data_IF_094683847565
#
_entry.id   IF_094683847565
#
_cell.length_a   1.000
_cell.length_b   1.000
_cell.length_c   1.000
_cell.angle_alpha   90.00
_cell.angle_beta   90.00
_cell.angle_gamma   90.00
#
_symmetry.space_group_name_H-M   'P 1'
#
loop_
_entity.id
_entity.type
_entity.pdbx_description
1 polymer ?
#
# COMPACT_ATOMS: atom_id res chain seq x y z
N UNK A 1 -7.88 0.69 -30.66
CA UNK A 1 -6.96 -0.95 -29.97
C UNK A 1 -6.84 -0.40 -28.61
N UNK A 2 -7.60 -1.45 -27.71
CA UNK A 2 -7.23 -1.12 -26.50
C UNK A 2 -5.97 -1.80 -25.78
N UNK A 3 -5.14 -1.00 -25.39
CA UNK A 3 -3.99 -1.63 -25.14
C UNK A 3 -3.93 -3.38 -23.89
N UNK A 4 -3.92 -4.17 -24.49
CA UNK A 4 -3.90 -5.49 -24.02
C UNK A 4 -2.46 -5.49 -22.66
N UNK A 5 -1.79 -4.37 -23.06
CA UNK A 5 -0.32 -4.94 -21.78
C UNK A 5 -1.10 -4.38 -20.36
N UNK A 6 -2.22 -3.21 -20.12
CA UNK A 6 -2.76 -2.86 -19.09
C UNK A 6 -2.98 -4.10 -18.09
N UNK A 7 -3.71 -5.18 -18.92
CA UNK A 7 -4.64 -6.34 -18.02
C UNK A 7 -4.29 -7.21 -17.04
N UNK A 8 -2.94 -7.07 -17.30
CA UNK A 8 -1.93 -8.50 -16.11
C UNK A 8 -1.37 -7.39 -15.28
N UNK A 9 -2.41 -6.93 -14.41
CA UNK A 9 -1.87 -6.73 -13.20
C UNK A 9 -2.29 -7.93 -11.75
N UNK A 10 -0.93 -8.02 -11.74
CA UNK A 10 -0.44 -9.20 -10.73
C UNK A 10 -0.93 -8.81 -9.35
N UNK A 11 -2.66 -9.23 -8.97
CA UNK A 11 -2.99 -9.11 -7.76
C UNK A 11 -1.58 -9.77 -6.78
N UNK A 12 -0.60 -8.74 -6.30
CA UNK A 12 0.22 -10.05 -4.95
C UNK A 12 -1.02 -9.73 -3.40
N UNK A 13 -1.12 -10.45 -3.06
CA UNK A 13 -1.88 -10.05 -1.72
C UNK A 13 -0.66 -10.23 -0.67
N UNK A 14 -1.02 -9.42 -0.22
CA UNK A 14 -0.01 -9.28 1.45
C UNK A 14 0.12 -10.96 2.45
N UNK A 15 0.34 -11.46 2.72
CA UNK A 15 -0.19 -12.30 3.84
C UNK A 15 -0.51 -11.54 4.95
N UNK A 16 -1.53 -11.73 6.12
CA UNK A 16 -1.78 -11.14 6.95
C UNK A 16 -0.54 -10.95 8.23
N UNK A 17 0.39 -11.44 8.28
CA UNK A 17 1.70 -10.95 9.14
C UNK A 17 2.43 -9.83 8.94
N UNK A 18 2.22 -9.34 7.19
CA UNK A 18 2.67 -8.30 6.72
C UNK A 18 2.29 -7.23 7.82
N UNK A 19 0.83 -6.84 7.40
CA UNK A 19 -0.31 -5.88 7.89
C UNK A 19 -0.02 -5.80 9.40
N UNK A 20 0.29 -6.73 10.14
CA UNK A 20 0.44 -6.98 11.91
C UNK A 20 1.61 -6.78 11.96
N UNK A 21 2.61 -6.69 11.39
CA UNK A 21 4.14 -5.88 11.73
C UNK A 21 4.44 -4.71 11.61
N UNK A 22 3.80 -4.21 10.55
CA UNK A 22 3.33 -2.68 10.38
C UNK A 22 2.14 -1.95 11.50
N UNK A 23 1.62 -2.63 12.07
CA UNK A 23 0.89 -2.15 13.12
C UNK A 23 0.82 -2.16 14.68
N UNK A 24 2.10 -3.24 14.94
CA UNK A 24 2.72 -3.37 15.85
C UNK A 24 3.85 -2.26 15.78
N UNK A 25 4.62 -2.12 14.96
CA UNK A 25 5.56 -0.91 14.81
C UNK A 25 5.03 0.70 15.04
N UNK A 26 3.78 0.63 14.11
CA UNK A 26 3.22 2.22 14.23
C UNK A 26 2.22 1.96 15.73
N UNK A 27 2.54 2.40 16.14
CA UNK A 27 1.41 3.05 17.43
C UNK A 27 0.09 4.05 17.02
N UNK A 28 0.14 3.52 15.90
CA UNK A 28 -1.60 3.83 15.45
C UNK A 28 -2.89 4.11 16.40
N UNK A 29 -3.37 5.34 16.82
CA UNK A 29 -4.28 5.31 17.81
C UNK A 29 -5.74 4.42 17.40
N UNK A 30 -6.40 3.60 18.63
CA UNK A 30 -7.38 2.66 18.34
C UNK A 30 -8.67 3.58 17.56
N UNK A 31 -8.79 2.85 16.84
CA UNK A 31 -10.25 3.71 16.10
C UNK A 31 -10.07 4.61 15.03
N UNK A 32 -8.83 4.33 14.75
CA UNK A 32 -8.23 5.55 13.71
C UNK A 32 -9.13 5.16 12.11
N UNK A 33 -9.10 5.87 11.36
CA UNK A 33 -9.76 5.89 9.96
C UNK A 33 -8.50 5.51 8.82
N UNK A 34 -8.27 4.27 7.86
CA UNK A 34 -7.48 4.26 7.18
C UNK A 34 -8.15 3.74 5.82
N UNK A 35 -7.65 4.09 5.05
CA UNK A 35 -7.78 4.09 3.44
C UNK A 35 -6.65 3.29 2.80
N UNK A 36 -7.30 2.15 2.13
CA UNK A 36 -6.77 0.94 1.55
C UNK A 36 -7.33 1.21 -0.06
N UNK A 37 -6.36 1.78 -0.85
CA UNK A 37 -6.78 2.53 -2.11
C UNK A 37 -6.40 1.43 -3.53
N UNK A 38 -5.79 0.53 -2.82
CA UNK A 38 -5.53 -0.92 -4.12
C UNK A 38 -5.77 -2.14 -2.98
N UNK A 39 -7.05 -2.44 -3.13
CA UNK A 39 -7.30 -3.21 -1.89
C UNK A 39 -7.42 -4.64 -2.51
N UNK A 40 -7.54 -4.63 -3.50
CA UNK A 40 -7.13 -6.22 -4.15
C UNK A 40 -8.46 -6.93 -3.69
N UNK A 41 -8.41 -8.29 -3.27
CA UNK A 41 -9.60 -8.79 -2.41
C UNK A 41 -9.53 -8.11 -1.07
N UNK A 42 -9.17 -7.43 -0.49
CA UNK A 42 -9.38 -6.88 1.22
C UNK A 42 -8.82 -7.74 1.93
N UNK A 43 -7.73 -8.50 1.89
CA UNK A 43 -7.11 -9.24 3.11
C UNK A 43 -6.35 -7.83 3.67
N UNK A 44 -5.26 -7.02 3.46
CA UNK A 44 -5.25 -5.87 4.19
C UNK A 44 -6.17 -5.21 4.94
N UNK A 45 -7.36 -4.55 4.27
CA UNK A 45 -8.20 -4.30 4.74
C UNK A 45 -9.06 -5.16 6.13
N UNK A 46 -8.78 -6.11 5.51
CA UNK A 46 -9.88 -7.29 6.87
C UNK A 46 -8.58 -7.12 8.23
N UNK A 47 -7.49 -6.90 7.69
CA UNK A 47 -6.75 -7.07 9.17
C UNK A 47 -6.68 -5.58 9.76
N UNK A 48 -6.76 -4.93 9.02
CA UNK A 48 -6.55 -3.28 9.43
C UNK A 48 -8.00 -3.16 10.32
N UNK A 49 -9.30 -3.75 9.96
CA UNK A 49 -10.56 -4.14 10.62
C UNK A 49 -10.15 -4.50 12.00
N UNK A 50 -9.44 -5.75 11.54
CA UNK A 50 -9.75 -6.64 12.85
C UNK A 50 -9.44 -5.65 14.03
N UNK A 51 -8.11 -5.16 14.05
CA UNK A 51 -7.06 -4.47 14.86
C UNK A 51 -8.09 -3.11 15.52
N UNK A 52 -9.21 -2.48 14.90
CA UNK A 52 -10.19 -1.63 15.63
C UNK A 52 -10.37 -0.74 14.06
N UNK A 53 -9.37 -0.77 13.55
CA UNK A 53 -9.61 0.21 12.66
C UNK A 53 -11.32 0.35 11.28
N UNK A 54 -11.57 1.44 11.29
CA UNK A 54 -12.57 2.05 10.30
C UNK A 54 -11.98 2.07 9.03
N UNK A 55 -11.85 1.28 8.02
CA UNK A 55 -11.24 0.87 6.91
C UNK A 55 -11.98 1.34 5.60
N UNK A 56 -11.74 2.16 5.31
CA UNK A 56 -12.07 2.44 3.54
C UNK A 56 -11.20 1.91 2.48
N UNK A 57 -12.45 0.96 1.66
CA UNK A 57 -11.31 0.35 0.59
C UNK A 57 -11.60 0.86 -0.78
N UNK A 58 -10.85 0.86 -1.77
CA UNK A 58 -10.88 1.32 -3.15
C UNK A 58 -9.89 0.50 -3.80
N UNK A 59 -9.99 0.43 -5.30
CA UNK A 59 -9.55 -0.58 -5.98
C UNK A 59 -9.79 0.24 -8.02
N UNK A 60 -8.47 0.00 -8.71
CA UNK A 60 -8.92 0.23 -9.92
C UNK A 60 -10.00 -1.05 -10.83
N UNK A 61 -10.09 -1.80 -10.11
CA UNK A 61 -10.62 -2.83 -10.70
C UNK A 61 -12.24 -2.56 -10.39
N UNK A 62 -12.59 -1.85 -8.89
CA UNK A 62 -13.82 -1.54 -8.37
C UNK A 62 -14.36 -0.22 -9.05
N UNK A 63 -13.28 0.30 -9.77
CA UNK A 63 -13.37 1.59 -10.55
C UNK A 63 -13.37 2.73 -9.98
N UNK A 64 -12.55 2.84 -9.01
CA UNK A 64 -11.68 4.02 -8.28
C UNK A 64 -10.08 3.96 -8.17
N UNK A 65 -9.46 5.01 -9.52
CA UNK A 65 -8.21 5.03 -9.27
C UNK A 65 -7.71 6.18 -8.43
N UNK A 66 -7.10 5.52 -7.47
CA UNK A 66 -6.43 6.21 -6.46
C UNK A 66 -5.81 7.66 -7.04
N UNK A 67 -5.06 7.73 -8.04
CA UNK A 67 -4.38 8.60 -8.40
C UNK A 67 -5.05 10.01 -9.03
N UNK A 68 -6.51 10.00 -9.06
CA UNK A 68 -7.07 10.66 -9.06
C UNK A 68 -8.55 10.87 -8.45
N UNK A 69 -8.17 10.78 -7.57
CA UNK A 69 -9.03 11.21 -6.11
C UNK A 69 -8.54 11.72 -4.73
N UNK A 70 -8.70 12.80 -4.16
CA UNK A 70 -8.39 12.93 -3.07
C UNK A 70 -9.05 12.57 -1.67
N UNK A 71 -10.08 11.70 -1.93
CA UNK A 71 -10.48 10.82 -0.60
C UNK A 71 -11.26 9.59 -0.71
N UNK A 72 -11.09 8.93 -0.09
CA UNK A 72 -11.81 7.09 0.07
C UNK A 72 -13.27 7.40 -0.41
N UNK A 73 -13.59 6.95 -1.69
CA UNK A 73 -15.06 7.08 -1.98
C UNK A 73 -15.94 6.56 -0.54
N UNK A 74 -16.94 7.57 -0.63
CA UNK A 74 -17.68 7.38 0.69
C UNK A 74 -17.59 7.93 2.14
N UNK A 75 -16.55 8.37 2.29
CA UNK A 75 -16.10 9.03 3.18
C UNK A 75 -16.51 10.31 3.99
N UNK A 76 -16.83 10.54 4.86
CA UNK A 76 -17.25 11.92 5.47
C UNK A 76 -16.22 12.49 6.13
N UNK A 77 -16.01 13.02 6.13
CA UNK A 77 -14.64 14.22 6.74
C UNK A 77 -13.51 14.01 7.20
N UNK A 78 -13.07 13.12 6.10
CA UNK A 78 -12.02 12.77 5.97
C UNK A 78 -10.72 13.77 6.61
N UNK A 79 -9.79 13.17 7.30
CA UNK A 79 -9.13 14.19 7.83
C UNK A 79 -7.63 14.26 7.66
N UNK A 80 -6.94 14.80 8.10
CA UNK A 80 -5.17 15.01 8.35
C UNK A 80 -4.62 13.64 9.34
N UNK A 81 -5.11 13.64 9.72
CA UNK A 81 -4.74 12.21 11.05
C UNK A 81 -5.38 10.87 10.81
N UNK A 82 -5.82 10.67 9.65
CA UNK A 82 -6.55 9.39 9.01
C UNK A 82 -5.35 8.91 7.95
N UNK A 83 -4.58 7.98 7.81
CA UNK A 83 -3.81 7.11 7.84
C UNK A 83 -4.24 6.62 5.87
N UNK A 84 -3.18 6.50 5.28
CA UNK A 84 -3.28 5.96 3.93
C UNK A 84 -2.29 4.68 4.33
N UNK A 85 -2.89 3.54 3.89
CA UNK A 85 -2.08 2.15 4.65
C UNK A 85 -2.08 1.40 2.75
N UNK A 86 -1.52 0.69 2.58
CA UNK A 86 -1.48 -0.13 1.12
C UNK A 86 -0.40 -0.20 0.52
N UNK A 87 -0.80 -1.46 -0.08
CA UNK A 87 0.31 -2.50 -1.04
C UNK A 87 0.23 -1.88 -2.65
N UNK A 88 0.66 -1.01 -2.81
CA UNK A 88 0.57 -0.53 -4.18
C UNK A 88 1.08 -1.38 -5.42
N UNK A 89 0.38 -1.24 -6.61
CA UNK A 89 0.62 -1.97 -7.56
C UNK A 89 2.63 -1.63 -8.30
N UNK A 90 3.21 -2.46 -8.07
CA UNK A 90 4.61 -2.38 -7.89
C UNK A 90 5.30 -1.01 -8.98
N UNK A 91 4.80 -1.36 -10.79
CA UNK A 91 4.87 -0.52 -11.19
C UNK A 91 4.31 1.41 -11.27
N UNK A 92 3.45 1.30 -10.34
CA UNK A 92 3.06 2.20 -10.04
C UNK A 92 3.60 3.30 -8.35
N UNK A 93 4.31 2.38 -8.22
CA UNK A 93 4.71 2.85 -6.59
C UNK A 93 5.12 4.30 -6.58
N UNK A 94 5.35 4.65 -7.55
CA UNK A 94 6.55 5.98 -7.29
C UNK A 94 4.97 7.34 -7.42
N UNK A 95 4.20 7.10 -8.43
CA UNK A 95 3.31 7.45 -8.39
C UNK A 95 2.21 7.72 -7.20
N UNK A 96 1.87 6.52 -6.26
CA UNK A 96 1.34 6.29 -5.32
C UNK A 96 1.80 6.71 -4.08
N UNK A 97 3.28 7.12 -4.31
CA UNK A 97 3.89 8.07 -3.10
C UNK A 97 3.44 9.54 -3.51
N UNK A 98 4.20 9.96 -4.77
CA UNK A 98 3.95 11.60 -5.01
C UNK A 98 2.07 11.76 -4.85
N UNK A 99 1.34 11.25 -5.00
CA UNK A 99 -0.24 11.49 -5.14
C UNK A 99 -0.29 11.43 -3.26
N UNK A 100 0.13 10.34 -2.59
CA UNK A 100 -0.32 9.94 -0.95
C UNK A 100 0.41 11.45 -0.26
N UNK A 101 2.10 11.91 -1.01
CA UNK A 101 2.11 12.82 -0.27
C UNK A 101 1.43 14.60 -0.83
N UNK A 102 1.07 14.49 -1.75
CA UNK A 102 0.17 15.35 -2.09
C UNK A 102 -1.47 15.83 -0.93
N UNK A 103 -1.57 14.85 -0.60
CA UNK A 103 -3.09 14.25 0.03
C UNK A 103 -2.66 14.61 1.11
N UNK A 104 -1.02 15.09 1.50
CA UNK A 104 -0.66 15.78 3.21
C UNK A 104 -1.43 14.86 4.17
N UNK A 105 -1.42 13.32 4.01
CA UNK A 105 -2.37 12.41 5.08
C UNK A 105 -0.49 11.93 5.70
N UNK A 106 -0.25 11.08 6.46
CA UNK A 106 0.64 10.20 6.90
C UNK A 106 -0.53 8.44 6.38
N UNK A 107 1.48 8.30 6.14
CA UNK A 107 0.93 7.16 4.88
C UNK A 107 2.13 6.06 5.25
N UNK A 108 1.41 4.57 5.08
CA UNK A 108 2.83 3.87 4.88
C UNK A 108 2.38 2.65 3.40
N UNK A 109 3.73 3.00 2.92
CA UNK A 109 3.51 1.40 1.48
C UNK A 109 4.72 0.82 1.64
N UNK A 110 3.67 -0.46 1.40
CA UNK A 110 4.34 -2.24 1.18
C UNK A 110 5.21 -1.99 -0.17
N UNK A 111 6.56 -1.77 0.07
CA UNK A 111 7.25 -2.00 -1.53
C UNK A 111 8.51 -3.04 -1.74
N UNK A 112 8.69 -3.46 -2.69
CA UNK A 112 9.69 -4.25 -2.59
C UNK A 112 11.30 -3.88 -1.82
N UNK A 113 12.08 -4.39 -1.71
CA UNK A 113 13.19 -4.16 -0.73
C UNK A 113 14.13 -3.48 -1.51
N UNK A 114 14.06 -3.56 -3.22
CA UNK A 114 14.93 -2.85 -4.60
C UNK A 114 14.52 -2.02 -4.69
N UNK A 115 13.44 -1.41 -4.45
CA UNK A 115 12.74 -0.31 -4.67
C UNK A 115 13.90 0.92 -4.38
N UNK A 116 14.33 0.66 -2.90
CA UNK A 116 14.95 1.67 -2.23
C UNK A 116 16.37 1.47 -3.03
N UNK A 117 17.12 0.66 -3.28
CA UNK A 117 18.45 0.47 -3.95
C UNK A 117 18.60 1.33 -5.36
N UNK A 118 17.31 1.39 -6.15
CA UNK A 118 17.67 2.04 -7.31
C UNK A 118 17.82 3.03 -7.74
N UNK A 119 18.75 3.74 -8.36
CA UNK A 119 19.19 4.96 -8.28
C UNK A 119 18.26 6.03 -8.76
N UNK A 120 17.56 5.50 -9.84
CA UNK A 120 16.46 6.53 -10.13
C UNK A 120 15.28 6.88 -8.85
N UNK A 121 15.31 5.83 -8.16
CA UNK A 121 14.60 6.60 -6.82
C UNK A 121 15.47 7.55 -5.91
N UNK A 122 16.72 8.04 -6.63
CA UNK A 122 17.41 8.94 -5.45
C UNK A 122 16.51 10.45 -5.38
N UNK A 123 16.05 10.52 -6.62
CA UNK A 123 15.39 12.30 -6.96
C UNK A 123 14.10 11.82 -6.24
N UNK A 124 13.11 10.88 -6.14
CA UNK A 124 12.14 10.94 -5.00
C UNK A 124 12.47 10.54 -3.63
N UNK A 125 13.54 9.70 -3.14
CA UNK A 125 13.77 9.93 -1.83
C UNK A 125 14.05 11.06 -1.13
N UNK A 126 14.87 12.21 -2.48
CA UNK A 126 15.24 13.16 -1.80
C UNK A 126 14.48 14.38 -1.06
N UNK A 127 13.53 14.12 -2.77
CA UNK A 127 11.80 14.54 -2.34
C UNK A 127 10.98 14.75 -1.01
N UNK A 128 10.96 13.46 -1.00
CA UNK A 128 9.73 12.94 -0.27
C UNK A 128 10.37 11.58 0.59
N UNK A 129 10.87 12.04 1.91
CA UNK A 129 11.90 10.78 2.19
C UNK A 129 11.18 10.18 3.17
N UNK A 130 10.94 9.10 3.42
CA UNK A 130 10.19 8.65 4.61
C UNK A 130 10.58 8.78 5.92
N UNK A 131 9.93 8.76 7.05
CA UNK A 131 10.04 8.38 8.31
C UNK A 131 10.94 7.84 8.52
N UNK A 132 10.50 6.26 8.69
CA UNK A 132 10.69 5.16 8.48
C UNK A 132 10.91 4.22 7.61
N UNK A 133 11.68 3.04 7.93
CA UNK A 133 12.36 2.03 6.60
C UNK A 133 12.19 0.66 7.52
N UNK A 134 10.70 -0.04 7.22
CA UNK A 134 11.43 -1.58 8.12
C UNK A 134 11.16 -2.29 7.09
N UNK A 135 12.40 -2.61 6.77
CA UNK A 135 12.86 -3.91 6.23
C UNK A 135 12.04 -5.09 7.38
N UNK A 136 11.21 -6.29 6.52
CA UNK A 136 10.58 -7.35 7.22
C UNK A 136 12.23 -8.44 7.32
N UNK A 137 12.33 -9.54 8.35
CA UNK A 137 12.84 -10.15 8.37
C UNK A 137 12.76 -12.06 8.02
N UNK A 138 12.15 -11.40 7.37
CA UNK A 138 10.78 -12.63 7.18
C UNK A 138 10.55 -12.46 5.18
N UNK A 139 10.31 -13.64 4.70
CA UNK A 139 10.26 -13.35 3.04
C UNK A 139 8.60 -13.87 3.11
N UNK A 140 7.41 -12.86 2.82
CA UNK A 140 5.91 -13.55 3.14
C UNK A 140 5.86 -14.42 1.61
N UNK A 141 4.85 -15.11 2.22
CA UNK A 141 4.16 -15.72 0.73
C UNK A 141 3.12 -15.10 0.58
N UNK A 142 3.35 -14.37 -0.94
CA UNK A 142 2.44 -13.53 -1.61
C UNK A 142 1.57 -14.66 -2.24
N UNK A 143 0.48 -14.44 -2.43
CA UNK A 143 -0.79 -15.52 -2.95
C UNK A 143 -0.63 -14.24 -4.21
N UNK A 144 -0.07 -15.18 -5.12
CA UNK A 144 -0.60 -15.14 -6.62
C UNK A 144 -1.49 -15.95 -7.34
N UNK A 145 -2.92 -15.06 -7.45
CA UNK A 145 -3.80 -16.07 -8.91
C UNK A 145 -3.52 -16.61 -9.90
N UNK A 146 -2.37 -16.77 -9.82
CA UNK A 146 -2.31 -17.66 -11.52
C UNK A 146 -1.86 -19.13 -10.65
N UNK A 147 -2.48 -19.84 -11.78
CA UNK A 147 -2.35 -21.72 -11.85
C UNK A 147 -1.05 -22.30 -11.98
N UNK A 148 0.33 -21.72 -11.53
CA UNK A 148 1.41 -22.29 -11.33
C UNK A 148 2.43 -21.97 -10.22
N UNK A 149 2.48 -23.11 -9.40
CA UNK A 149 3.17 -23.22 -8.38
C UNK A 149 4.51 -22.32 -8.03
N UNK A 150 3.96 -22.14 -6.73
CA UNK A 150 5.05 -21.13 -5.56
C UNK A 150 5.48 -19.84 -6.36
N UNK A 151 4.98 -19.20 -5.62
CA UNK A 151 5.39 -17.67 -5.15
C UNK A 151 6.66 -17.46 -5.31
N UNK A 152 7.02 -16.54 -6.27
CA UNK A 152 8.64 -16.22 -5.88
C UNK A 152 8.81 -15.05 -4.57
N UNK A 153 9.62 -15.78 -4.08
CA UNK A 153 10.14 -15.26 -2.69
C UNK A 153 10.24 -13.99 -2.86
N UNK A 154 9.82 -12.67 -2.33
CA UNK A 154 9.93 -11.25 -2.49
C UNK A 154 10.76 -10.91 -1.44
N UNK A 155 11.99 -10.02 -1.15
CA UNK A 155 11.69 -8.97 -0.54
C UNK A 155 11.24 -7.89 -0.20
N UNK A 156 10.42 -7.44 1.13
CA UNK A 156 9.64 -6.77 0.99
C UNK A 156 9.96 -5.71 2.51
N UNK A 157 9.26 -4.38 2.49
CA UNK A 157 9.70 -3.55 3.55
C UNK A 157 8.25 -2.63 3.26
N UNK A 158 8.23 -1.69 4.42
CA UNK A 158 7.15 -1.21 4.64
C UNK A 158 7.84 0.47 4.57
N UNK A 159 7.87 1.31 3.69
CA UNK A 159 7.99 2.57 4.22
C UNK A 159 6.89 3.46 4.90
N UNK A 160 7.27 4.19 5.62
CA UNK A 160 6.23 5.23 6.37
C UNK A 160 6.34 6.52 6.51
N UNK A 161 5.46 7.55 6.00
CA UNK A 161 5.78 8.71 5.91
C UNK A 161 4.39 9.48 6.89
N UNK A 162 4.94 9.66 8.34
CA UNK A 162 4.06 10.66 8.82
C UNK A 162 4.45 11.60 9.61
#
# INVERSE_FOLDING_TARGET
MVNESAARQIFILPPPDVTEALLHFLEIPSFCRVWEPAAGEGDMAKQLAAHGHTVYESDIMTGTDFLTVEAPPGSVKWSQTDWIITNPPFALSEQFIRHANELCHPFAMLLKSQYWHASKRLKLFREIRPDYVLPLTWRPNFYFKEEHGGAPLMDVMWCVWS
#
